data_IF_070438357273
#
_entry.id   IF_070438357273
#
_cell.length_a   1.000
_cell.length_b   1.000
_cell.length_c   1.000
_cell.angle_alpha   90.00
_cell.angle_beta   90.00
_cell.angle_gamma   90.00
#
_symmetry.space_group_name_H-M   'P 1'
#
loop_
_entity.id
_entity.type
_entity.pdbx_description
1 polymer ?
#
# COMPACT_ATOMS: atom_id res chain seq x y z
N UNK A 1 -6.76 -17.63 19.84
CA UNK A 1 -5.99 -17.66 17.99
C UNK A 1 -6.87 -18.15 16.93
N UNK A 2 -7.72 -17.17 16.25
CA UNK A 2 -8.12 -17.39 14.86
C UNK A 2 -6.72 -17.55 14.14
N UNK A 3 -6.77 -18.72 13.66
CA UNK A 3 -6.08 -18.88 12.00
C UNK A 3 -6.66 -18.58 11.17
N UNK A 4 -6.60 -17.15 11.14
CA UNK A 4 -7.13 -16.48 9.51
C UNK A 4 -5.66 -17.35 8.97
N UNK A 5 -5.58 -17.39 7.29
CA UNK A 5 -4.99 -18.16 6.52
C UNK A 5 -4.12 -16.86 5.76
N UNK A 6 -2.94 -16.64 6.64
CA UNK A 6 -1.95 -15.46 6.37
C UNK A 6 -1.95 -15.57 4.96
N UNK A 7 -1.99 -14.60 4.22
CA UNK A 7 -2.25 -14.52 2.87
C UNK A 7 -0.48 -14.42 2.34
N UNK A 8 0.51 -15.07 1.73
CA UNK A 8 1.22 -15.42 1.06
C UNK A 8 1.31 -14.32 0.21
N UNK A 9 2.21 -13.24 -0.32
CA UNK A 9 2.29 -12.59 -1.36
C UNK A 9 3.58 -13.02 -2.29
N UNK A 10 3.10 -13.03 -3.56
CA UNK A 10 4.05 -13.86 -4.63
C UNK A 10 4.11 -12.85 -5.82
N UNK A 11 3.11 -12.52 -6.21
CA UNK A 11 2.56 -11.66 -7.27
C UNK A 11 1.49 -10.20 -6.82
N UNK A 12 1.19 -9.43 -7.37
CA UNK A 12 0.49 -8.69 -7.49
C UNK A 12 -1.10 -9.13 -7.32
N UNK A 13 -1.22 -9.45 -8.32
CA UNK A 13 -2.49 -10.83 -8.21
C UNK A 13 -2.71 -10.96 -7.01
N UNK A 14 -1.89 -11.49 -6.14
CA UNK A 14 -2.58 -11.91 -4.83
C UNK A 14 -3.09 -10.93 -4.16
N UNK A 15 -2.41 -9.63 -4.04
CA UNK A 15 -2.93 -8.48 -3.75
C UNK A 15 -3.90 -7.87 -4.37
N UNK A 16 -4.07 -8.14 -5.75
CA UNK A 16 -5.82 -7.61 -6.10
C UNK A 16 -6.41 -8.92 -5.86
N UNK A 17 -6.30 -10.26 -5.72
CA UNK A 17 -7.52 -10.75 -5.26
C UNK A 17 -8.09 -10.74 -4.03
N UNK A 18 -7.36 -10.25 -2.93
CA UNK A 18 -8.22 -9.52 -1.58
C UNK A 18 -8.49 -8.61 -1.35
N UNK A 19 -7.93 -7.37 -2.46
CA UNK A 19 -8.27 -6.39 -2.04
C UNK A 19 -9.04 -5.68 -2.58
N UNK A 20 -9.36 -6.14 -3.89
CA UNK A 20 -10.32 -5.20 -5.19
C UNK A 20 -11.69 -5.81 -4.64
N UNK A 21 -12.01 -6.64 -4.05
CA UNK A 21 -13.51 -7.09 -3.44
C UNK A 21 -13.79 -6.02 -2.05
N UNK A 22 -12.72 -5.39 -1.30
CA UNK A 22 -12.90 -4.68 -0.10
C UNK A 22 -12.69 -3.03 -0.47
N UNK A 23 -12.11 -2.35 -1.79
CA UNK A 23 -11.84 -1.42 -1.92
C UNK A 23 -12.44 -1.11 -3.94
N UNK A 24 -12.72 -1.82 -4.35
CA UNK A 24 -13.69 -1.41 -5.73
C UNK A 24 -14.65 -0.18 -5.56
N UNK A 25 -15.49 -0.36 -4.44
CA UNK A 25 -17.06 -0.06 -4.28
C UNK A 25 -16.53 1.19 -3.52
N UNK A 26 -15.41 1.82 -2.97
CA UNK A 26 -14.96 2.75 -2.05
C UNK A 26 -15.32 3.91 -3.26
N UNK A 27 -16.56 5.23 -2.50
CA UNK A 27 -16.37 6.21 -3.52
C UNK A 27 -15.76 7.17 -3.39
N UNK A 28 -14.49 7.24 -2.40
CA UNK A 28 -13.57 7.91 -2.15
C UNK A 28 -12.03 7.18 -2.35
N UNK A 29 -10.86 8.09 -3.40
CA UNK A 29 -9.43 7.51 -3.52
C UNK A 29 -8.96 7.00 -1.87
N UNK A 30 -8.78 5.85 -1.57
CA UNK A 30 -8.10 5.79 -0.18
C UNK A 30 -6.37 4.70 -0.71
N UNK A 31 -5.47 5.59 -0.17
CA UNK A 31 -3.97 5.37 -0.31
C UNK A 31 -3.67 4.57 0.89
N UNK A 32 -3.48 3.04 1.05
CA UNK A 32 -2.82 2.01 1.87
C UNK A 32 -1.77 1.91 1.48
N UNK A 33 -0.96 1.18 2.76
CA UNK A 33 0.18 0.32 2.90
C UNK A 33 -0.13 -1.27 3.66
N UNK A 34 0.66 -1.88 2.79
CA UNK A 34 0.25 -3.50 2.99
C UNK A 34 1.77 -3.94 3.87
N UNK A 35 1.28 -4.17 5.57
CA UNK A 35 2.76 -4.38 6.12
C UNK A 35 3.08 -5.89 5.72
N UNK A 36 4.24 -6.05 5.25
CA UNK A 36 4.81 -7.34 5.25
C UNK A 36 5.74 -7.66 5.86
N UNK A 37 5.72 -9.28 6.55
CA UNK A 37 6.62 -9.77 7.49
C UNK A 37 8.13 -10.26 6.36
N UNK A 38 9.04 -10.84 6.93
CA UNK A 38 10.36 -11.35 6.37
C UNK A 38 9.55 -12.81 5.11
N UNK A 39 8.90 -13.57 5.59
CA UNK A 39 8.23 -14.19 4.34
C UNK A 39 6.92 -14.04 3.85
N UNK A 40 7.32 -12.51 2.53
CA UNK A 40 5.80 -11.81 2.33
C UNK A 40 4.79 -11.98 2.73
N UNK A 41 4.21 -12.27 3.82
CA UNK A 41 3.33 -12.59 4.64
C UNK A 41 2.44 -11.35 4.89
N UNK A 42 1.34 -11.25 4.41
CA UNK A 42 0.52 -9.62 4.99
C UNK A 42 0.43 -9.87 6.56
N UNK A 43 1.06 -8.61 7.38
CA UNK A 43 0.44 -8.75 8.95
C UNK A 43 -0.78 -7.64 9.19
N UNK A 44 -0.37 -6.62 7.97
CA UNK A 44 -1.83 -5.63 8.28
C UNK A 44 -1.79 -4.63 7.14
N UNK A 45 -3.00 -3.72 7.07
CA UNK A 45 -3.25 -2.89 6.05
C UNK A 45 -3.42 -1.75 6.76
N UNK A 46 -2.55 -0.78 6.30
CA UNK A 46 -2.71 0.68 7.24
C UNK A 46 -3.33 1.85 6.01
N UNK A 47 -4.27 2.21 6.48
CA UNK A 47 -4.65 3.69 5.62
C UNK A 47 -4.24 4.88 6.01
N UNK A 48 -2.97 5.61 5.48
CA UNK A 48 -2.54 6.56 4.71
C UNK A 48 -3.24 8.00 4.29
N UNK A 49 -4.16 7.95 3.10
CA UNK A 49 -4.92 8.79 3.00
C UNK A 49 -5.94 8.60 2.40
N UNK A 50 -7.27 8.86 2.58
CA UNK A 50 -8.56 9.46 2.17
C UNK A 50 -9.04 10.51 1.48
N UNK A 51 -9.45 10.38 0.04
CA UNK A 51 -9.85 11.37 -0.86
C UNK A 51 -8.36 11.13 -1.56
N UNK A 52 -8.63 12.52 -2.99
CA UNK A 52 -7.87 12.59 -3.98
C UNK A 52 -6.56 11.86 -3.40
N UNK A 53 -6.12 11.46 -4.87
CA UNK A 53 -4.28 11.64 -4.33
C UNK A 53 -3.32 12.03 -4.59
N UNK A 54 -2.92 12.88 -4.21
CA UNK A 54 -1.89 13.97 -5.04
C UNK A 54 -1.03 13.52 -3.83
N UNK A 55 0.54 13.89 -4.57
CA UNK A 55 1.74 14.12 -4.04
C UNK A 55 1.87 14.59 -2.80
N UNK A 56 0.97 16.24 -2.47
CA UNK A 56 1.32 16.87 -1.44
C UNK A 56 0.06 16.22 -0.08
N UNK A 57 -0.31 14.83 -0.51
CA UNK A 57 -1.18 14.60 0.72
C UNK A 57 -0.59 12.94 1.03
N UNK A 58 0.33 12.25 0.22
CA UNK A 58 0.94 10.93 1.11
C UNK A 58 2.96 11.11 0.73
N UNK A 59 3.00 11.39 2.19
CA UNK A 59 4.65 12.03 1.90
C UNK A 59 5.40 11.08 2.70
N UNK A 60 6.13 10.50 2.05
CA UNK A 60 7.06 9.52 2.70
C UNK A 60 6.96 9.37 4.17
N UNK A 61 7.28 10.28 4.63
CA UNK A 61 7.37 10.34 6.40
C UNK A 61 6.47 9.51 7.37
N UNK A 62 5.03 9.40 6.21
CA UNK A 62 3.91 9.10 7.34
C UNK A 62 4.00 7.44 6.66
N UNK A 63 4.36 6.92 5.51
CA UNK A 63 4.04 5.74 5.06
C UNK A 63 5.17 5.05 5.78
N UNK A 64 6.65 5.43 6.24
CA UNK A 64 7.62 5.33 6.85
C UNK A 64 7.64 5.00 7.96
N UNK A 65 6.79 5.99 8.68
CA UNK A 65 6.57 5.96 10.43
C UNK A 65 5.19 4.56 10.58
N UNK A 66 4.57 4.30 9.95
CA UNK A 66 4.08 3.18 10.32
C UNK A 66 4.83 1.83 9.85
N UNK A 67 5.47 1.75 8.82
CA UNK A 67 6.08 0.78 8.24
C UNK A 67 7.36 0.38 9.63
N UNK A 68 7.97 1.36 10.05
CA UNK A 68 9.04 1.08 11.03
C UNK A 68 8.69 0.80 12.53
N UNK A 69 6.93 1.43 12.81
CA UNK A 69 6.60 1.20 13.77
C UNK A 69 5.89 0.00 14.01
N UNK A 70 5.75 -0.63 12.53
CA UNK A 70 5.47 -2.11 12.55
C UNK A 70 6.08 -3.54 12.88
N UNK A 71 7.69 -2.62 12.47
CA UNK A 71 8.87 -3.43 11.85
C UNK A 71 8.44 -4.35 10.87
N UNK A 72 8.01 -3.60 9.83
CA UNK A 72 7.68 -3.77 8.14
C UNK A 72 9.14 -4.54 7.75
N UNK A 73 9.28 -6.09 7.35
CA UNK A 73 10.02 -6.25 5.97
C UNK A 73 10.29 -5.72 4.89
N UNK A 74 9.09 -5.63 4.35
CA UNK A 74 8.74 -4.44 3.29
C UNK A 74 7.41 -3.82 3.40
N UNK A 75 7.09 -3.18 2.09
CA UNK A 75 5.82 -3.03 2.20
C UNK A 75 5.18 -2.90 0.76
N UNK A 76 3.87 -2.91 0.73
CA UNK A 76 3.02 -2.63 -0.53
C UNK A 76 2.54 -1.30 -0.60
N UNK A 77 2.40 -0.45 -1.42
CA UNK A 77 1.44 0.99 -1.83
C UNK A 77 0.25 -0.12 -2.52
N UNK A 78 -0.83 0.73 -1.97
CA UNK A 78 -2.30 0.36 -2.85
C UNK A 78 -3.17 1.92 -2.93
N UNK A 79 -3.75 1.77 -3.69
CA UNK A 79 -4.95 2.68 -3.84
C UNK A 79 -6.09 2.07 -5.00
N UNK A 80 -7.04 3.01 -4.77
CA UNK A 80 -8.51 2.51 -5.46
C UNK A 80 -8.88 3.86 -6.31
N UNK A 81 -9.20 4.07 -7.38
CA UNK A 81 -9.77 5.14 -8.25
C UNK A 81 -11.45 4.45 -8.50
N UNK A 82 -12.13 5.25 -8.40
CA UNK A 82 -13.17 5.08 -8.47
C UNK A 82 -14.17 5.46 -9.37
N UNK A 83 -13.49 5.83 -10.37
CA UNK A 83 -13.56 5.45 -11.56
C UNK A 83 -13.54 3.99 -12.71
N UNK A 84 -12.91 2.92 -11.50
CA UNK A 84 -12.46 1.35 -12.26
C UNK A 84 -11.64 1.67 -12.93
N UNK A 85 -10.79 3.40 -13.28
CA UNK A 85 -9.61 2.80 -14.16
C UNK A 85 -8.48 2.54 -13.71
N UNK A 86 -8.07 1.16 -13.84
CA UNK A 86 -6.33 0.80 -13.21
C UNK A 86 -5.16 1.80 -13.78
N UNK A 87 -5.54 2.85 -14.83
CA UNK A 87 -4.30 2.86 -15.14
C UNK A 87 -3.98 4.41 -14.09
N UNK A 88 -2.41 4.27 -14.39
CA UNK A 88 -1.58 5.36 -13.39
C UNK A 88 -1.85 6.32 -13.69
N UNK A 89 -2.20 7.23 -13.08
CA UNK A 89 -1.75 9.37 -13.27
C UNK A 89 -0.39 9.45 -12.77
N UNK A 90 -0.05 10.68 -13.52
CA UNK A 90 1.15 11.41 -13.48
C UNK A 90 1.13 11.33 -11.67
N UNK A 91 0.54 11.47 -11.19
CA UNK A 91 1.00 11.88 -9.41
C UNK A 91 1.16 10.37 -8.98
N UNK A 92 0.41 9.52 -9.28
CA UNK A 92 0.79 7.99 -9.16
C UNK A 92 2.16 7.54 -9.20
N UNK A 93 2.33 7.70 -10.72
CA UNK A 93 3.91 7.42 -10.75
C UNK A 93 4.85 8.40 -9.88
N UNK A 94 4.93 10.05 -9.82
CA UNK A 94 5.38 10.61 -9.09
C UNK A 94 5.78 10.29 -7.56
N UNK A 95 4.72 9.92 -6.81
CA UNK A 95 4.35 9.22 -5.16
C UNK A 95 5.08 7.93 -5.45
N UNK A 96 5.06 6.90 -6.48
CA UNK A 96 5.66 5.44 -6.78
C UNK A 96 7.45 6.11 -6.52
N UNK A 97 7.78 6.80 -7.21
CA UNK A 97 9.13 6.95 -7.60
C UNK A 97 9.58 7.50 -6.01
N UNK A 98 9.40 8.75 -5.28
CA UNK A 98 9.55 9.16 -4.23
C UNK A 98 9.53 7.98 -3.21
N UNK A 99 8.46 6.83 -2.97
CA UNK A 99 8.45 5.92 -1.97
C UNK A 99 9.75 4.88 -2.19
N UNK A 100 9.79 4.19 -3.16
CA UNK A 100 10.97 3.84 -4.10
C UNK A 100 12.09 4.75 -3.24
N UNK A 101 12.41 5.88 -3.28
CA UNK A 101 13.80 6.51 -3.54
C UNK A 101 13.92 6.44 -1.81
N UNK A 102 12.74 7.56 -0.43
CA UNK A 102 12.42 6.57 0.56
C UNK A 102 12.80 5.00 1.47
N UNK A 103 12.17 4.47 0.75
CA UNK A 103 12.61 2.60 1.38
C UNK A 103 13.32 2.53 0.89
N UNK A 104 14.41 2.92 -0.26
CA UNK A 104 16.58 2.85 -0.11
C UNK A 104 16.94 2.79 0.84
N UNK A 105 16.72 4.39 1.30
CA UNK A 105 17.22 5.06 1.90
C UNK A 105 16.79 4.56 3.67
N UNK A 106 15.81 4.03 3.76
CA UNK A 106 15.24 3.41 5.51
C UNK A 106 15.74 1.53 5.02
N UNK A 107 15.73 1.31 3.98
CA UNK A 107 16.42 -0.57 3.85
C UNK A 107 14.96 -0.77 4.63
N UNK A 108 14.08 -0.33 3.56
CA UNK A 108 12.50 -1.07 3.60
C UNK A 108 11.90 -1.40 2.22
N UNK A 109 12.08 -2.24 1.46
CA UNK A 109 11.59 -2.52 0.46
C UNK A 109 10.71 -2.08 -0.14
#
# INVERSE_FOLDING_TARGET
RKTGKKVSVRSPKDIAARYIPLMQNLRQEEFRIIILNNSNYVERDVLISKGHLTASLVHPREVFKMAIAESAAGIILLHNHPSGNPKPSPDDISITRKMVEAGKLMEVP
#
